data_IF_888811973880
#
_entry.id   IF_888811973880
#
_cell.length_a   1.000
_cell.length_b   1.000
_cell.length_c   1.000
_cell.angle_alpha   90.00
_cell.angle_beta   90.00
_cell.angle_gamma   90.00
#
_symmetry.space_group_name_H-M   'P 1'
#
loop_
_entity.id
_entity.type
_entity.pdbx_description
1 polymer ?
#
# COMPACT_ATOMS: atom_id res chain seq x y z
N UNK A 1 14.78 0.17 -7.16
CA UNK A 1 15.27 1.29 -6.30
C UNK A 1 13.73 1.93 -6.22
N UNK A 2 13.03 1.59 -5.38
CA UNK A 2 11.84 2.52 -5.25
C UNK A 2 11.81 3.43 -4.32
N UNK A 3 11.99 4.78 -4.68
CA UNK A 3 12.17 5.98 -3.73
C UNK A 3 11.29 6.28 -3.20
N UNK A 4 11.18 6.82 -1.51
CA UNK A 4 10.41 6.76 -0.12
C UNK A 4 9.16 8.02 -0.86
N UNK A 5 7.97 7.26 -0.74
CA UNK A 5 7.16 8.41 -0.72
C UNK A 5 7.00 8.76 1.22
N UNK A 6 7.74 10.02 0.64
CA UNK A 6 7.81 10.85 2.20
C UNK A 6 6.38 11.55 2.17
N UNK A 7 6.09 10.98 2.99
CA UNK A 7 4.69 11.55 3.88
C UNK A 7 5.12 13.47 4.54
N UNK A 8 5.04 14.16 4.56
CA UNK A 8 5.67 15.98 5.26
C UNK A 8 5.50 15.59 6.13
N UNK A 9 6.82 16.27 6.80
CA UNK A 9 6.22 16.45 8.20
C UNK A 9 5.31 17.54 8.23
N UNK A 10 3.79 17.46 9.33
CA UNK A 10 3.70 18.38 9.74
C UNK A 10 4.18 18.87 11.10
N UNK A 11 4.91 20.24 10.78
CA UNK A 11 5.28 21.39 11.94
C UNK A 11 4.81 21.52 12.92
N UNK A 12 3.94 21.18 14.09
CA UNK A 12 3.40 21.71 15.38
C UNK A 12 3.55 21.00 16.30
N UNK A 13 3.71 21.08 17.29
CA UNK A 13 4.01 20.56 19.35
C UNK A 13 3.34 19.09 19.43
N UNK A 14 2.79 18.71 18.53
CA UNK A 14 2.21 17.13 18.67
C UNK A 14 2.63 16.21 17.62
N UNK A 15 3.71 15.58 17.95
CA UNK A 15 4.34 14.36 17.70
C UNK A 15 3.47 13.12 17.97
N UNK A 16 2.78 13.16 16.60
CA UNK A 16 2.02 11.78 16.47
C UNK A 16 3.01 10.93 15.34
N UNK A 17 3.13 9.47 16.46
CA UNK A 17 3.95 8.50 15.77
C UNK A 17 2.90 8.22 14.86
N UNK A 18 2.69 8.32 13.55
CA UNK A 18 1.99 7.23 12.55
C UNK A 18 2.75 5.80 12.50
N UNK A 19 2.31 4.66 13.16
CA UNK A 19 2.51 3.60 13.15
C UNK A 19 1.27 3.23 11.73
N UNK A 20 2.39 3.67 10.46
CA UNK A 20 2.27 3.16 9.06
C UNK A 20 2.63 1.88 9.07
N UNK A 21 1.78 0.57 9.06
CA UNK A 21 1.40 -0.62 8.01
C UNK A 21 2.23 -0.28 7.23
N UNK A 22 3.26 -0.17 6.69
CA UNK A 22 3.66 -0.45 5.10
C UNK A 22 3.43 -1.73 4.98
N UNK A 23 2.45 -1.80 3.80
CA UNK A 23 2.70 -2.80 2.61
C UNK A 23 3.37 -3.12 2.54
N UNK A 24 4.82 -4.11 3.32
CA UNK A 24 5.56 -4.89 2.65
C UNK A 24 4.66 -6.24 1.57
N UNK A 25 5.14 -6.58 1.22
CA UNK A 25 4.57 -7.54 0.66
C UNK A 25 5.42 -8.92 1.29
N UNK A 26 4.10 -9.37 2.28
CA UNK A 26 4.75 -11.01 2.66
C UNK A 26 3.28 -10.98 3.44
N UNK A 27 2.84 -12.25 3.01
CA UNK A 27 1.10 -12.62 3.34
C UNK A 27 0.63 -12.70 4.71
N UNK A 28 1.27 -12.67 5.44
CA UNK A 28 0.90 -13.08 6.90
C UNK A 28 0.18 -12.40 7.86
N UNK A 29 0.43 -11.01 8.27
CA UNK A 29 0.19 -10.30 9.20
C UNK A 29 -0.51 -8.90 8.91
N UNK A 30 -1.64 -8.90 8.43
CA UNK A 30 -2.58 -7.76 8.40
C UNK A 30 -3.32 -7.85 9.67
N UNK A 31 -3.85 -6.51 9.98
CA UNK A 31 -5.15 -6.21 11.03
C UNK A 31 -5.93 -7.37 11.06
N UNK A 32 -6.44 -7.75 9.82
CA UNK A 32 -7.81 -8.67 9.80
C UNK A 32 -6.85 -9.88 10.33
N UNK A 33 -5.80 -10.29 10.18
CA UNK A 33 -5.59 -11.62 10.66
C UNK A 33 -5.52 -11.73 12.44
N UNK A 34 -4.88 -10.73 12.77
CA UNK A 34 -5.11 -10.83 13.93
C UNK A 34 -6.18 -10.16 14.57
N UNK A 35 -7.31 -9.52 13.99
CA UNK A 35 -8.56 -8.74 14.95
C UNK A 35 -9.33 -9.47 14.33
N UNK A 36 -9.63 -10.79 13.57
CA UNK A 36 -10.66 -11.63 12.96
C UNK A 36 -11.41 -12.08 14.02
N UNK A 37 -13.21 -12.58 13.43
CA UNK A 37 -14.01 -12.40 14.24
C UNK A 37 -14.28 -14.14 14.51
N UNK A 38 -12.95 -14.54 14.03
CA UNK A 38 -12.61 -16.47 13.91
C UNK A 38 -13.05 -17.37 15.37
N UNK A 39 -13.80 -18.10 15.29
CA UNK A 39 -13.79 -19.25 16.18
C UNK A 39 -12.74 -19.73 17.01
N UNK A 40 -12.84 -19.66 18.30
CA UNK A 40 -11.27 -20.61 19.22
C UNK A 40 -10.98 -21.93 18.65
N UNK A 41 -9.56 -21.80 18.31
CA UNK A 41 -8.87 -22.97 17.84
C UNK A 41 -7.86 -23.07 18.33
N UNK A 42 -6.91 -24.41 18.81
CA UNK A 42 -6.29 -24.63 19.79
C UNK A 42 -4.78 -24.01 18.96
N UNK A 43 -4.68 -23.99 17.86
CA UNK A 43 -3.63 -23.59 16.75
C UNK A 43 -3.68 -22.40 17.08
N UNK A 44 -4.32 -22.02 17.73
CA UNK A 44 -4.72 -19.90 16.95
C UNK A 44 -4.39 -19.11 18.42
N UNK A 45 -3.96 -20.06 19.79
CA UNK A 45 -3.37 -19.39 20.78
C UNK A 45 -2.21 -18.11 20.69
N UNK A 46 -1.44 -18.34 20.33
CA UNK A 46 0.05 -17.33 19.79
C UNK A 46 -0.96 -15.58 18.89
N UNK A 47 -1.87 -16.37 18.17
CA UNK A 47 -2.50 -15.05 17.48
C UNK A 47 -3.69 -14.23 18.76
N UNK A 48 -4.36 -15.10 19.09
CA UNK A 48 -5.74 -14.86 20.78
C UNK A 48 -4.60 -13.95 21.75
N UNK A 49 -3.37 -14.92 22.27
CA UNK A 49 -2.44 -13.48 23.18
C UNK A 49 -2.01 -12.25 22.67
N UNK A 50 -1.95 -12.13 21.22
CA UNK A 50 -1.42 -10.91 20.77
C UNK A 50 -2.28 -10.34 20.87
N UNK A 51 -3.56 -10.89 20.23
CA UNK A 51 -4.94 -10.00 20.25
C UNK A 51 -5.31 -9.38 21.72
N UNK A 52 -5.00 -10.40 22.56
CA UNK A 52 -5.20 -9.48 23.89
C UNK A 52 -4.51 -8.89 24.71
N UNK A 53 -3.41 -9.56 24.36
CA UNK A 53 -2.12 -7.90 24.93
C UNK A 53 -2.21 -6.55 24.28
N UNK A 54 -2.36 -6.94 23.07
CA UNK A 54 -2.57 -5.19 22.43
C UNK A 54 -4.23 -4.63 22.47
N UNK A 55 -4.90 -5.03 22.97
CA UNK A 55 -6.18 -4.50 23.17
C UNK A 55 -5.78 -3.96 24.59
N UNK A 56 -5.19 -5.12 26.33
CA UNK A 56 -5.04 -3.89 27.10
C UNK A 56 -3.81 -2.70 27.34
N UNK A 57 -3.02 -2.94 26.19
CA UNK A 57 -2.22 -1.62 25.71
C UNK A 57 -2.85 -0.64 25.43
N UNK A 58 -3.53 -0.92 24.37
CA UNK A 58 -4.70 -0.01 23.79
C UNK A 58 -5.27 1.09 25.20
N UNK A 59 -5.70 0.40 25.80
CA UNK A 59 -6.71 0.53 26.95
C UNK A 59 -5.77 1.56 27.67
N UNK A 60 -4.28 1.01 27.77
CA UNK A 60 -3.58 1.89 28.75
C UNK A 60 -2.77 3.10 28.12
N UNK A 61 -2.55 2.98 26.79
CA UNK A 61 -2.38 4.20 25.73
C UNK A 61 -3.64 5.37 25.85
N UNK A 62 -4.54 5.36 26.16
CA UNK A 62 -6.21 6.26 25.88
C UNK A 62 -5.80 6.59 27.17
N UNK A 63 -5.31 6.54 28.64
CA UNK A 63 -5.43 6.99 29.87
C UNK A 63 -4.22 7.51 30.63
N UNK A 64 -3.25 8.41 29.57
CA UNK A 64 -2.07 8.37 29.77
C UNK A 64 -1.78 9.96 29.22
N UNK A 65 -2.02 10.99 30.26
CA UNK A 65 -2.21 12.51 29.74
C UNK A 65 -1.39 13.12 28.85
N UNK A 66 0.14 12.24 29.37
CA UNK A 66 1.39 12.81 28.50
C UNK A 66 1.97 12.44 27.10
N UNK A 67 1.21 11.11 26.87
CA UNK A 67 1.50 10.32 25.87
C UNK A 67 -0.33 10.33 24.75
N UNK A 68 0.12 11.25 23.36
CA UNK A 68 -0.87 10.82 22.55
C UNK A 68 -0.19 9.62 21.68
N UNK A 69 -1.09 8.80 21.35
CA UNK A 69 -1.20 7.73 20.74
C UNK A 69 -2.41 7.57 19.28
N UNK A 70 -1.98 7.66 17.95
CA UNK A 70 -3.01 7.31 17.21
C UNK A 70 -2.47 6.19 16.31
N UNK A 71 -3.77 5.74 16.32
CA UNK A 71 -4.06 4.03 15.95
C UNK A 71 -4.59 3.96 14.47
N UNK A 72 -3.99 3.98 13.20
CA UNK A 72 -4.84 3.53 11.81
C UNK A 72 -4.43 2.48 12.21
N UNK A 73 -5.88 1.50 11.23
CA UNK A 73 -6.44 0.13 10.81
C UNK A 73 -6.62 0.81 9.32
N UNK A 74 -6.42 -0.49 8.31
CA UNK A 74 -6.46 -0.54 7.06
C UNK A 74 -7.05 -2.02 7.17
N UNK A 75 -8.34 -1.96 6.43
CA UNK A 75 -9.04 -3.56 6.30
C UNK A 75 -9.80 -3.10 4.57
N UNK A 76 -9.60 -4.36 4.03
CA UNK A 76 -10.72 -4.83 2.79
C UNK A 76 -11.95 -5.48 3.03
N UNK A 77 -11.68 -6.25 4.03
CA UNK A 77 -13.21 -6.77 4.68
C UNK A 77 -13.57 -6.41 6.01
N UNK A 78 -14.21 -5.59 6.18
CA UNK A 78 -14.82 -4.41 7.99
C UNK A 78 -15.18 -5.56 8.44
N UNK A 79 -16.44 -6.56 7.52
CA UNK A 79 -17.49 -7.36 8.43
C UNK A 79 -16.81 -8.49 9.13
N UNK A 80 -15.44 -8.78 8.84
CA UNK A 80 -14.47 -9.80 9.64
C UNK A 80 -13.86 -9.45 11.06
N UNK A 81 -14.21 -8.22 11.34
CA UNK A 81 -13.02 -7.08 12.34
C UNK A 81 -14.17 -8.17 13.25
N UNK A 82 -13.33 -8.42 14.26
CA UNK A 82 -14.02 -8.13 16.15
C UNK A 82 -14.67 -6.92 16.11
N UNK A 83 -15.98 -7.13 17.21
CA UNK A 83 -16.46 -5.94 17.35
C UNK A 83 -15.73 -5.17 18.51
N UNK A 84 -14.92 -5.78 19.35
CA UNK A 84 -14.55 -5.49 20.84
C UNK A 84 -13.50 -3.85 20.03
N UNK A 85 -13.20 -4.73 18.60
CA UNK A 85 -11.87 -3.68 18.27
C UNK A 85 -12.55 -2.26 17.21
N UNK A 86 -13.81 -2.99 16.38
CA UNK A 86 -14.55 -1.83 15.80
C UNK A 86 -15.06 -0.64 17.04
N UNK A 87 -15.53 -1.10 18.22
CA UNK A 87 -15.68 -0.22 18.84
C UNK A 87 -14.54 1.17 19.38
N UNK A 88 -13.36 0.57 19.59
CA UNK A 88 -11.86 1.36 19.31
C UNK A 88 -11.60 2.25 18.75
N UNK A 89 -12.05 1.98 17.20
CA UNK A 89 -11.99 2.39 16.09
C UNK A 89 -13.27 3.53 15.56
N UNK A 90 -13.60 4.54 16.59
CA UNK A 90 -14.80 5.03 16.26
C UNK A 90 -14.84 5.77 14.63
N UNK A 91 -13.96 5.91 14.20
CA UNK A 91 -13.74 7.09 12.77
C UNK A 91 -13.61 5.75 11.71
N UNK A 92 -14.30 5.61 10.69
CA UNK A 92 -13.81 4.47 9.85
C UNK A 92 -14.08 5.29 8.29
N UNK A 93 -13.72 5.43 7.58
CA UNK A 93 -13.29 5.47 6.25
C UNK A 93 -13.26 4.76 4.81
N UNK A 94 -14.60 4.84 4.23
CA UNK A 94 -14.54 3.55 2.69
C UNK A 94 -13.96 4.69 1.97
N UNK A 95 -12.84 4.14 1.34
CA UNK A 95 -12.06 4.44 0.33
C UNK A 95 -12.42 3.90 -1.07
N UNK A 96 -13.18 4.14 -1.57
CA UNK A 96 -13.21 4.03 -2.94
C UNK A 96 -12.81 3.87 -3.85
N UNK A 97 -12.99 3.45 -5.27
CA UNK A 97 -11.91 3.34 -6.96
C UNK A 97 -11.77 4.75 -7.00
N UNK A 98 -10.58 5.11 -7.14
CA UNK A 98 -10.49 6.75 -7.51
C UNK A 98 -11.37 7.16 -8.61
N UNK A 99 -12.18 8.20 -8.74
CA UNK A 99 -12.45 8.72 -10.27
C UNK A 99 -11.15 9.59 -11.21
N UNK A 100 -11.51 9.33 -12.26
CA UNK A 100 -10.28 10.11 -13.19
C UNK A 100 -9.32 10.91 -12.91
N UNK A 101 -10.02 11.86 -12.27
CA UNK A 101 -8.90 13.50 -11.94
C UNK A 101 -7.92 12.67 -11.03
N UNK A 102 -8.74 12.02 -9.96
CA UNK A 102 -7.73 11.16 -8.82
C UNK A 102 -6.65 10.21 -9.42
N UNK A 103 -7.31 9.68 -10.47
CA UNK A 103 -6.01 8.35 -11.24
C UNK A 103 -5.09 9.82 -11.85
N UNK A 104 -5.09 10.61 -12.55
CA UNK A 104 -4.39 11.09 -13.30
C UNK A 104 -3.13 11.90 -12.24
N UNK A 105 -3.70 12.16 -11.24
CA UNK A 105 -3.01 12.59 -10.15
C UNK A 105 -2.13 11.51 -9.24
N UNK A 106 -2.65 10.48 -9.14
CA UNK A 106 -1.87 9.02 -8.91
C UNK A 106 -0.78 8.36 -9.95
N UNK A 107 -1.08 8.43 -11.62
CA UNK A 107 -0.41 8.60 -12.65
C UNK A 107 1.06 9.56 -12.59
N UNK A 108 0.69 11.13 -12.32
CA UNK A 108 1.65 11.91 -11.73
C UNK A 108 2.51 12.03 -10.70
N UNK A 109 2.05 11.23 -9.45
CA UNK A 109 2.73 11.07 -8.51
C UNK A 109 3.62 9.88 -8.35
N UNK A 110 3.23 8.32 -9.20
CA UNK A 110 3.43 7.55 -9.88
C UNK A 110 5.07 7.55 -11.10
N UNK A 111 4.26 8.53 -11.60
CA UNK A 111 5.71 8.59 -12.84
C UNK A 111 6.49 9.62 -12.05
N UNK A 112 6.28 10.33 -11.49
CA UNK A 112 7.43 11.67 -10.77
C UNK A 112 8.57 11.10 -10.14
N UNK A 113 9.77 11.42 -11.14
CA UNK A 113 10.87 11.40 -11.07
C UNK A 113 11.82 9.94 -11.90
N UNK A 114 10.46 9.41 -12.55
CA UNK A 114 10.88 8.29 -13.80
C UNK A 114 10.82 9.27 -15.22
N UNK A 115 11.92 8.77 -15.92
CA UNK A 115 11.98 9.30 -17.92
C UNK A 115 10.99 8.48 -17.93
N UNK A 116 9.91 10.14 -18.80
CA UNK A 116 8.53 9.88 -19.27
C UNK A 116 8.47 10.66 -20.54
N UNK A 117 8.13 10.49 -21.62
CA UNK A 117 8.22 11.55 -22.98
C UNK A 117 7.34 13.21 -22.09
N UNK A 118 7.87 14.15 -22.39
CA UNK A 118 7.83 15.56 -22.04
C UNK A 118 5.74 16.04 -21.82
N UNK A 119 5.96 15.15 -23.18
CA UNK A 119 4.12 15.68 -23.54
C UNK A 119 2.86 15.24 -23.49
N UNK A 120 3.47 13.77 -22.14
CA UNK A 120 2.55 12.66 -21.77
C UNK A 120 1.15 13.26 -21.43
N UNK A 121 0.39 12.52 -21.97
CA UNK A 121 -1.37 13.09 -21.37
C UNK A 121 -1.57 12.07 -20.39
N UNK A 122 -1.51 12.72 -19.01
CA UNK A 122 -2.08 12.06 -18.02
C UNK A 122 -3.67 12.00 -18.04
N UNK A 123 -4.75 12.69 -18.70
CA UNK A 123 -6.28 12.91 -18.70
C UNK A 123 -6.59 11.86 -19.25
N UNK A 124 -5.73 11.58 -20.29
CA UNK A 124 -5.91 10.92 -21.64
C UNK A 124 -5.83 9.47 -20.80
N UNK A 125 -4.46 9.10 -20.21
CA UNK A 125 -4.31 7.50 -19.95
C UNK A 125 -5.34 7.35 -18.65
N UNK A 126 -5.61 8.68 -17.82
CA UNK A 126 -6.53 8.16 -16.51
C UNK A 126 -8.02 7.91 -16.95
N UNK A 127 -8.45 8.06 -17.98
CA UNK A 127 -9.46 7.76 -19.10
C UNK A 127 -9.31 6.07 -20.06
N UNK A 128 -8.21 5.48 -20.33
CA UNK A 128 -8.39 4.65 -20.15
C UNK A 128 -8.28 3.73 -19.09
N UNK A 129 -7.85 4.05 -17.92
CA UNK A 129 -7.78 3.62 -16.69
C UNK A 129 -8.58 3.13 -15.92
N UNK A 130 -9.87 3.15 -16.71
CA UNK A 130 -11.35 3.64 -15.41
C UNK A 130 -11.05 2.43 -14.65
N UNK A 131 -11.71 2.30 -13.59
CA UNK A 131 -12.03 1.03 -12.49
C UNK A 131 -10.74 0.34 -12.17
N UNK A 132 -9.46 1.47 -12.19
CA UNK A 132 -8.11 1.01 -11.77
C UNK A 132 -7.95 0.96 -10.57
N UNK A 133 -7.53 0.72 -9.30
CA UNK A 133 -6.78 0.93 -8.19
C UNK A 133 -5.74 1.62 -8.73
N UNK A 134 -4.93 2.18 -7.20
CA UNK A 134 -3.34 3.06 -7.49
C UNK A 134 -2.58 1.78 -7.77
N UNK A 135 -2.53 0.56 -7.12
CA UNK A 135 -2.17 -0.42 -7.16
C UNK A 135 -1.85 -1.26 -8.85
N UNK A 136 -2.83 -1.16 -9.31
CA UNK A 136 -3.01 -1.45 -10.33
C UNK A 136 -2.78 -0.15 -11.50
N UNK A 137 -2.65 0.99 -11.40
CA UNK A 137 -1.91 1.80 -11.85
C UNK A 137 -0.41 1.90 -11.98
N UNK A 138 0.00 1.47 -10.15
CA UNK A 138 1.72 1.39 -10.48
C UNK A 138 1.85 0.15 -10.91
N UNK A 139 1.40 -1.12 -11.05
CA UNK A 139 1.90 -2.03 -11.89
C UNK A 139 1.66 -2.09 -13.41
N UNK A 140 0.64 -0.86 -13.95
CA UNK A 140 0.79 -1.02 -14.89
C UNK A 140 2.15 -0.06 -15.86
N UNK A 141 2.18 1.09 -14.68
CA UNK A 141 3.49 1.86 -14.87
C UNK A 141 5.02 1.00 -15.20
N UNK A 142 5.10 0.13 -13.81
CA UNK A 142 6.15 -0.66 -14.04
C UNK A 142 6.36 -1.97 -14.95
N UNK A 143 5.47 -2.42 -15.54
CA UNK A 143 5.23 -3.14 -16.93
C UNK A 143 4.91 -2.13 -18.16
N UNK A 144 5.64 -1.04 -18.25
CA UNK A 144 5.19 -0.03 -19.49
C UNK A 144 6.72 0.00 -19.23
N UNK A 145 7.60 0.15 -18.42
CA UNK A 145 8.62 0.75 -18.15
C UNK A 145 10.02 -0.42 -18.66
N UNK A 146 9.09 -1.50 -18.68
CA UNK A 146 9.86 -2.78 -19.70
C UNK A 146 9.92 -2.42 -21.21
N UNK A 147 8.96 -2.39 -20.99
CA UNK A 147 9.05 -1.90 -22.86
C UNK A 147 10.62 -1.35 -23.84
N UNK A 148 10.73 -0.24 -23.64
CA UNK A 148 12.01 -0.32 -24.30
C UNK A 148 13.06 -0.54 -23.98
N UNK A 149 13.02 -1.77 -22.71
CA UNK A 149 14.47 -2.66 -22.67
C UNK A 149 14.41 -4.09 -23.51
N UNK A 150 12.67 -4.39 -23.67
CA UNK A 150 12.63 -5.57 -24.90
C UNK A 150 13.02 -4.71 -26.22
N UNK A 151 12.66 -3.62 -26.79
CA UNK A 151 12.97 -3.14 -27.92
C UNK A 151 14.60 -2.89 -28.09
N UNK A 152 15.23 -2.74 -26.88
CA UNK A 152 16.93 -2.40 -27.17
C UNK A 152 17.09 -4.39 -27.23
N UNK A 153 16.19 -5.41 -26.58
CA UNK A 153 17.33 -6.69 -26.74
C UNK A 153 17.05 -7.37 -28.11
N UNK A 154 15.61 -6.54 -28.46
CA UNK A 154 15.66 -7.44 -29.86
C UNK A 154 15.99 -6.66 -31.16
N UNK A 155 16.48 -5.41 -30.58
CA UNK A 155 17.87 -5.17 -31.92
C UNK A 155 19.09 -5.41 -31.69
N UNK A 156 19.49 -6.10 -30.69
CA UNK A 156 20.82 -6.30 -30.12
C UNK A 156 20.89 -7.77 -31.26
N UNK A 157 19.40 -8.53 -31.18
CA UNK A 157 19.47 -9.82 -31.44
C UNK A 157 19.29 -9.87 -32.77
N UNK A 158 18.85 -8.92 -32.96
CA UNK A 158 18.85 -8.29 -34.67
C UNK A 158 20.36 -8.42 -35.38
N UNK A 159 20.82 -7.60 -34.91
CA UNK A 159 22.38 -7.35 -35.14
C UNK A 159 23.34 -8.37 -34.81
N UNK A 160 23.28 -8.93 -33.51
CA UNK A 160 23.62 -10.53 -33.47
C UNK A 160 22.77 -11.48 -33.97
N UNK A 161 22.76 -12.33 -35.47
CA UNK A 161 21.94 -13.06 -36.05
C UNK A 161 22.55 -14.90 -35.36
N UNK A 162 23.50 -14.76 -35.04
CA UNK A 162 24.29 -16.02 -34.06
C UNK A 162 24.23 -15.89 -32.52
N UNK A 163 23.68 -17.38 -31.86
CA UNK A 163 23.62 -16.90 -30.84
C UNK A 163 24.90 -17.40 -30.29
N UNK A 164 25.75 -17.24 -29.18
CA UNK A 164 27.07 -17.11 -28.53
C UNK A 164 27.28 -18.57 -28.26
N UNK A 165 27.41 -19.46 -29.36
CA UNK A 165 28.43 -20.85 -29.15
C UNK A 165 30.02 -20.50 -29.06
N UNK A 166 30.27 -20.67 -27.97
CA UNK A 166 31.78 -20.21 -27.44
C UNK A 166 31.62 -19.34 -26.20
N UNK A 167 32.02 -19.92 -25.15
CA UNK A 167 32.65 -20.46 -24.24
C UNK A 167 32.27 -22.21 -23.78
#
# INVERSE_FOLDING_TARGET
MCHDVSLERSSGDDEFEIISLRRQEQSHYTIQNVCSSSKFSTSMLPIWIMKTEFMALWDRFSTDPNVRVMVLAATNRPSELDEAIMRRLPQAFEIGIPERKERAEILKVTLKGERVEPDIDYDHLARLCEGYTGSYIFELCKKAAYFPIREILEEERKWRPYPLSFI
#
